data_IF_761176259726
#
_entry.id   IF_761176259726
#
_cell.length_a   1.000
_cell.length_b   1.000
_cell.length_c   1.000
_cell.angle_alpha   90.00
_cell.angle_beta   90.00
_cell.angle_gamma   90.00
#
_symmetry.space_group_name_H-M   'P 1'
#
loop_
_entity.id
_entity.type
_entity.pdbx_description
1 polymer ?
#
# COMPACT_ATOMS: atom_id res chain seq x y z
N UNK A 1 -5.83 21.72 21.25
CA UNK A 1 -5.00 22.05 20.13
C UNK A 1 -5.49 23.47 19.37
N UNK A 2 -6.79 23.48 18.88
CA UNK A 2 -7.12 24.50 18.96
C UNK A 2 -6.73 26.23 19.57
N UNK A 3 -7.29 26.11 20.93
CA UNK A 3 -6.80 27.32 22.05
C UNK A 3 -5.46 27.57 22.35
N UNK A 4 -4.71 25.96 21.57
CA UNK A 4 -3.22 27.07 21.63
C UNK A 4 -2.61 27.45 20.53
N UNK A 5 -3.22 27.00 19.49
CA UNK A 5 -2.89 27.46 18.01
C UNK A 5 -3.39 29.18 17.99
N UNK A 6 -4.40 29.68 18.86
CA UNK A 6 -5.42 30.93 19.32
C UNK A 6 -4.20 31.34 19.72
N UNK A 7 -3.59 31.41 20.80
CA UNK A 7 -2.78 31.87 21.64
C UNK A 7 -1.13 31.83 21.10
N UNK A 8 -0.85 31.53 20.12
CA UNK A 8 0.06 31.17 18.93
C UNK A 8 1.21 30.32 19.72
N UNK A 9 0.74 29.40 20.70
CA UNK A 9 1.69 28.35 21.27
C UNK A 9 1.82 27.04 19.98
N UNK A 10 2.45 26.89 19.16
CA UNK A 10 2.75 26.30 18.08
C UNK A 10 3.63 24.93 18.94
N UNK A 11 4.09 25.31 20.12
CA UNK A 11 4.85 23.43 20.33
C UNK A 11 4.27 22.79 20.90
N UNK A 12 3.03 23.77 21.80
CA UNK A 12 1.77 23.32 22.80
C UNK A 12 1.08 22.26 21.94
N UNK A 13 0.78 23.01 20.37
CA UNK A 13 -0.41 22.51 19.54
C UNK A 13 -0.16 21.52 18.62
N UNK A 14 1.18 21.02 18.39
CA UNK A 14 1.71 20.51 17.92
C UNK A 14 2.13 18.96 18.63
N UNK A 15 2.44 19.05 19.77
CA UNK A 15 2.15 17.94 20.92
C UNK A 15 0.97 17.72 21.25
N UNK A 16 -0.43 18.26 21.08
CA UNK A 16 -1.83 17.96 20.90
C UNK A 16 -1.91 17.08 19.96
N UNK A 17 -1.07 17.70 18.79
CA UNK A 17 -1.78 17.05 17.43
C UNK A 17 -1.44 15.52 17.44
N UNK A 18 -0.57 15.13 17.48
CA UNK A 18 0.74 14.24 17.53
C UNK A 18 -0.27 12.78 18.52
N UNK A 19 -0.70 13.64 19.66
CA UNK A 19 -1.66 12.56 20.44
C UNK A 19 -3.06 12.53 20.42
N UNK A 20 -2.89 13.28 19.71
CA UNK A 20 -4.81 13.47 18.60
C UNK A 20 -4.33 12.02 17.99
N UNK A 21 -3.67 12.08 17.25
CA UNK A 21 -3.22 11.21 16.10
C UNK A 21 -2.66 10.11 16.65
N UNK A 22 -1.95 10.05 17.99
CA UNK A 22 -1.24 8.57 18.59
C UNK A 22 -3.32 7.68 18.81
N UNK A 23 -3.96 8.43 19.39
CA UNK A 23 -5.09 7.95 19.77
C UNK A 23 -6.30 7.32 18.62
N UNK A 24 -6.05 7.81 17.73
CA UNK A 24 -6.75 8.17 16.42
C UNK A 24 -6.15 6.71 15.85
N UNK A 25 -4.89 6.05 15.98
CA UNK A 25 -4.05 5.52 15.26
C UNK A 25 -3.84 5.87 13.99
N UNK A 26 -3.64 7.10 13.82
CA UNK A 26 -3.03 7.79 12.58
C UNK A 26 -1.67 8.52 12.64
N UNK A 27 -1.26 8.22 14.36
CA UNK A 27 0.64 8.46 13.70
C UNK A 27 1.43 7.94 12.55
N UNK A 28 2.51 8.49 13.08
CA UNK A 28 3.39 7.72 11.57
C UNK A 28 4.15 6.56 12.66
N UNK A 29 3.76 5.63 12.14
CA UNK A 29 4.32 4.30 12.22
C UNK A 29 5.63 4.02 13.03
N UNK A 30 6.24 4.13 14.27
CA UNK A 30 7.71 3.57 13.94
C UNK A 30 8.19 2.24 13.17
N UNK A 31 9.52 2.19 12.86
CA UNK A 31 10.07 1.41 11.67
C UNK A 31 9.35 0.00 12.76
N UNK A 32 9.16 -1.31 12.15
CA UNK A 32 8.64 -2.36 12.79
C UNK A 32 7.24 -3.01 13.09
N UNK A 33 6.00 -2.06 13.38
CA UNK A 33 4.75 -2.52 13.64
C UNK A 33 4.08 -3.10 12.64
N UNK A 34 3.78 -4.54 12.38
CA UNK A 34 3.08 -4.72 12.06
C UNK A 34 1.76 -4.53 11.22
N UNK A 35 0.89 -3.56 11.82
CA UNK A 35 0.04 -3.30 11.48
C UNK A 35 -0.05 -1.89 10.73
N UNK A 36 0.61 -1.68 10.09
CA UNK A 36 1.08 -0.30 9.22
C UNK A 36 0.21 -0.26 7.86
N UNK A 37 -0.90 0.70 7.16
CA UNK A 37 -1.41 1.06 6.13
C UNK A 37 0.03 2.69 5.36
N UNK A 38 0.81 2.28 5.24
CA UNK A 38 1.75 2.99 5.21
C UNK A 38 1.45 3.36 3.65
N UNK A 39 1.01 4.90 3.47
CA UNK A 39 0.92 5.14 1.59
C UNK A 39 2.21 5.67 1.17
N UNK A 40 3.03 4.47 0.52
CA UNK A 40 4.25 4.73 -0.08
C UNK A 40 3.80 5.07 -1.44
N UNK A 41 4.91 5.68 -1.86
CA UNK A 41 4.77 5.42 -3.20
C UNK A 41 4.48 3.81 -4.00
N UNK A 42 3.48 4.22 -5.05
CA UNK A 42 3.58 2.95 -5.88
C UNK A 42 4.57 2.56 -6.61
N UNK A 43 5.66 1.52 -6.21
CA UNK A 43 6.20 1.15 -7.24
C UNK A 43 6.37 1.45 -8.64
N UNK A 44 7.75 1.70 -9.36
CA UNK A 44 7.26 2.22 -11.22
C UNK A 44 6.56 1.04 -11.77
N UNK A 45 5.47 1.33 -12.56
CA UNK A 45 4.50 0.15 -12.89
C UNK A 45 2.96 0.17 -12.25
N UNK A 46 3.27 0.49 -10.44
CA UNK A 46 2.00 0.28 -9.82
C UNK A 46 1.03 1.35 -10.10
N UNK A 47 1.11 2.33 -10.61
CA UNK A 47 0.17 3.29 -11.44
C UNK A 47 -1.12 3.15 -12.04
N UNK A 48 -2.14 2.29 -11.57
CA UNK A 48 -3.42 2.28 -12.62
C UNK A 48 -4.38 1.37 -11.87
N UNK A 49 -5.56 1.76 -12.27
CA UNK A 49 -7.03 0.80 -12.00
C UNK A 49 -6.49 -0.71 -12.06
N UNK A 50 -6.64 -1.67 -10.75
CA UNK A 50 -6.20 -2.98 -11.40
C UNK A 50 -4.49 -3.26 -10.34
N UNK A 51 -3.80 -2.58 -9.80
CA UNK A 51 -2.83 -2.71 -8.97
C UNK A 51 -2.88 -3.15 -7.51
N UNK A 52 -4.26 -2.96 -6.98
CA UNK A 52 -5.12 -3.15 -6.23
C UNK A 52 -5.68 -4.79 -6.60
N UNK A 53 -5.12 -5.79 -7.69
CA UNK A 53 -5.97 -7.03 -7.09
C UNK A 53 -4.41 -7.47 -6.94
N UNK A 54 -5.05 -8.38 -5.67
CA UNK A 54 -4.35 -9.47 -5.47
C UNK A 54 -3.67 -10.40 -6.82
N UNK A 55 -2.61 -10.55 -6.92
CA UNK A 55 -2.13 -11.26 -8.30
C UNK A 55 -2.08 -12.87 -7.94
N UNK A 56 -2.97 -13.62 -7.58
CA UNK A 56 -3.29 -14.84 -7.22
C UNK A 56 -2.32 -16.19 -7.33
N UNK A 57 -1.92 -16.09 -6.06
CA UNK A 57 -0.57 -17.02 -6.60
C UNK A 57 -0.86 -18.15 -6.83
N UNK A 58 0.08 -18.83 -7.71
CA UNK A 58 -0.21 -20.12 -8.30
C UNK A 58 0.28 -21.09 -6.58
N UNK A 59 -0.53 -22.66 -7.10
CA UNK A 59 -0.43 -23.36 -5.68
C UNK A 59 1.50 -24.09 -6.10
N UNK A 60 1.57 -24.33 -4.30
CA UNK A 60 3.02 -24.68 -4.30
C UNK A 60 3.20 -25.82 -5.74
N UNK A 61 4.58 -26.00 -6.36
CA UNK A 61 4.66 -26.64 -7.45
C UNK A 61 4.24 -26.68 -8.79
N UNK A 62 3.46 -25.52 -9.28
CA UNK A 62 2.84 -25.31 -10.21
C UNK A 62 3.95 -24.67 -11.45
N UNK A 63 4.26 -25.46 -12.01
CA UNK A 63 5.08 -25.51 -13.27
C UNK A 63 4.34 -24.35 -14.33
N UNK A 64 4.25 -23.27 -14.81
CA UNK A 64 4.29 -22.88 -15.98
C UNK A 64 4.16 -23.26 -17.25
N UNK A 65 3.33 -23.45 -17.91
CA UNK A 65 3.31 -24.09 -19.68
C UNK A 65 4.11 -23.94 -20.48
N UNK A 66 5.04 -23.84 -20.98
CA UNK A 66 5.49 -23.55 -22.41
C UNK A 66 4.90 -23.28 -23.27
N UNK A 67 5.46 -21.58 -23.64
CA UNK A 67 4.43 -20.98 -24.37
C UNK A 67 4.63 -22.01 -25.68
N UNK A 68 3.90 -22.14 -26.81
CA UNK A 68 3.32 -22.92 -28.07
C UNK A 68 4.40 -21.93 -28.75
N UNK A 69 5.16 -22.80 -29.70
CA UNK A 69 6.28 -21.97 -30.86
C UNK A 69 5.04 -20.54 -32.19
N UNK A 70 5.80 -19.77 -31.61
CA UNK A 70 4.93 -19.19 -32.46
C UNK A 70 4.67 -19.84 -34.15
N UNK A 71 5.31 -20.68 -34.56
CA UNK A 71 5.02 -21.43 -35.71
C UNK A 71 4.55 -22.38 -35.66
N UNK A 72 3.58 -22.75 -34.48
CA UNK A 72 3.01 -23.99 -33.92
C UNK A 72 1.50 -23.42 -34.00
N UNK A 73 0.92 -23.18 -35.39
CA UNK A 73 -0.54 -23.30 -35.91
C UNK A 73 -1.93 -23.87 -34.81
N UNK A 74 -1.84 -23.24 -33.44
CA UNK A 74 -2.84 -24.03 -32.85
C UNK A 74 -4.34 -23.52 -32.82
N UNK A 75 -5.65 -24.08 -33.96
CA UNK A 75 -6.54 -24.22 -33.87
C UNK A 75 -6.91 -23.35 -32.51
N UNK A 76 -7.99 -22.09 -32.72
CA UNK A 76 -7.82 -20.99 -31.73
C UNK A 76 -8.80 -22.07 -30.68
N UNK A 77 -9.03 -21.86 -29.68
CA UNK A 77 -9.82 -22.58 -28.66
C UNK A 77 -11.80 -22.70 -28.85
N UNK A 78 -12.06 -23.33 -29.12
CA UNK A 78 -13.51 -23.21 -29.01
C UNK A 78 -14.18 -22.92 -27.77
#
# INVERSE_FOLDING_TARGET
>A
MQAAAEAMDFEKATALRNEMARLKGEAPVQPGDPDTVTVSQPPPGAMGLGTQVPVRQPPKGWVKPKKPDFMTGGKGRK
#
